data_IF_893448814039
#
_entry.id   IF_893448814039
#
_cell.length_a   1.000
_cell.length_b   1.000
_cell.length_c   1.000
_cell.angle_alpha   90.00
_cell.angle_beta   90.00
_cell.angle_gamma   90.00
#
_symmetry.space_group_name_H-M   'P 1'
#
loop_
_entity.id
_entity.type
_entity.pdbx_description
1 polymer ?
#
# COMPACT_ATOMS: atom_id res chain seq x y z
N UNK A 1 4.77 1.45 -22.36
CA UNK A 1 3.92 0.16 -22.05
C UNK A 1 3.05 1.08 -21.00
N UNK A 2 1.74 0.45 -20.80
CA UNK A 2 0.58 1.10 -19.97
C UNK A 2 0.50 -0.44 -19.27
N UNK A 3 0.70 -0.44 -18.06
CA UNK A 3 0.25 -1.78 -17.55
C UNK A 3 -1.05 -1.62 -17.44
N UNK A 4 -1.64 -2.98 -18.18
CA UNK A 4 -3.18 -3.35 -17.48
C UNK A 4 -4.08 -3.30 -16.12
N UNK A 5 -4.59 -2.67 -15.89
CA UNK A 5 -5.30 -2.61 -14.44
C UNK A 5 -5.88 -1.34 -14.07
N UNK A 6 -6.12 -0.71 -14.28
CA UNK A 6 -6.99 0.64 -14.06
C UNK A 6 -7.98 0.05 -13.47
N UNK A 7 -7.80 -0.56 -12.06
CA UNK A 7 -9.29 -0.28 -11.07
C UNK A 7 -8.38 0.53 -10.20
N UNK A 8 -8.84 1.74 -10.21
CA UNK A 8 -8.47 3.11 -9.27
C UNK A 8 -9.52 3.10 -8.61
N UNK A 9 -9.89 1.85 -7.21
CA UNK A 9 -10.34 1.97 -6.46
C UNK A 9 -9.79 2.84 -5.37
N UNK A 10 -10.81 3.44 -4.57
CA UNK A 10 -10.32 4.40 -3.21
C UNK A 10 -10.21 4.00 -2.53
N UNK A 11 -9.66 2.31 -2.66
CA UNK A 11 -8.76 1.12 -1.55
C UNK A 11 -7.29 0.85 -2.02
N UNK A 12 -6.78 1.60 -3.08
CA UNK A 12 -5.72 1.25 -3.97
C UNK A 12 -4.62 1.93 -3.99
N UNK A 13 -3.74 2.27 -2.95
CA UNK A 13 -3.20 3.40 -3.22
C UNK A 13 -1.56 3.08 -3.75
N UNK A 14 -1.62 3.88 -5.15
CA UNK A 14 -0.11 3.72 -5.74
C UNK A 14 0.97 4.13 -5.02
N UNK A 15 1.96 2.94 -4.95
CA UNK A 15 3.37 3.38 -4.36
C UNK A 15 4.19 3.77 -5.33
N UNK A 16 4.49 4.10 -6.51
CA UNK A 16 4.85 4.54 -7.25
C UNK A 16 6.46 4.00 -7.49
N UNK A 17 7.34 4.19 -8.40
CA UNK A 17 8.84 3.71 -7.91
C UNK A 17 9.54 3.77 -6.87
N UNK A 18 9.26 2.53 -5.93
CA UNK A 18 10.44 2.18 -4.81
C UNK A 18 11.47 1.43 -5.06
N UNK A 19 12.62 1.63 -4.39
CA UNK A 19 13.80 0.53 -4.93
C UNK A 19 13.56 -0.51 -4.08
N UNK A 20 12.72 -0.60 -3.23
CA UNK A 20 12.86 -2.25 -2.66
C UNK A 20 11.97 -2.87 -3.30
N UNK A 21 11.05 -1.91 -4.50
CA UNK A 21 10.04 -3.32 -5.04
C UNK A 21 10.71 -3.09 -6.63
N UNK A 22 10.26 -4.22 -6.85
CA UNK A 22 10.58 -4.97 -8.44
C UNK A 22 9.57 -4.07 -9.29
N UNK A 23 8.74 -4.20 -9.00
CA UNK A 23 7.63 -3.58 -10.10
C UNK A 23 6.75 -2.46 -9.53
N UNK A 24 5.61 -1.64 -10.65
CA UNK A 24 5.10 -1.05 -10.11
C UNK A 24 3.87 -1.41 -9.03
N UNK A 25 3.19 -1.29 -7.93
CA UNK A 25 2.67 -1.71 -6.92
C UNK A 25 1.53 -1.17 -6.75
N UNK A 26 0.27 -1.48 -5.70
CA UNK A 26 -0.03 -0.42 -4.91
C UNK A 26 -0.03 -1.28 -3.50
N UNK A 27 -0.77 -0.08 -2.76
CA UNK A 27 -1.14 -0.86 -1.14
C UNK A 27 -2.71 -1.30 -1.30
N UNK A 28 -3.39 -2.60 -1.44
CA UNK A 28 -4.81 -2.48 -1.09
C UNK A 28 -5.18 -2.24 0.39
N UNK A 29 -5.69 -1.80 1.00
CA UNK A 29 -6.51 -1.50 2.33
C UNK A 29 -7.33 -2.61 2.75
N UNK A 30 -8.02 -2.95 1.92
CA UNK A 30 -8.73 -3.81 1.92
C UNK A 30 -8.43 -5.29 2.72
N UNK A 31 -7.17 -5.76 2.42
CA UNK A 31 -5.92 -6.43 2.95
C UNK A 31 -5.38 -5.97 4.18
N UNK A 32 -6.06 -5.13 4.95
CA UNK A 32 -5.58 -5.08 5.96
C UNK A 32 -5.88 -6.00 7.24
N UNK A 33 -4.75 -6.59 8.35
CA UNK A 33 -4.96 -7.48 9.19
C UNK A 33 -3.38 -7.55 10.21
N UNK A 34 -3.91 -8.46 10.86
CA UNK A 34 -2.78 -7.88 12.23
C UNK A 34 -1.99 -9.37 11.76
N UNK A 35 -0.78 -9.58 12.07
CA UNK A 35 0.34 -10.66 12.13
C UNK A 35 0.77 -10.43 13.39
N UNK A 36 1.07 -11.89 14.17
CA UNK A 36 2.38 -12.14 14.82
C UNK A 36 3.68 -11.63 14.21
N UNK A 37 4.75 -11.21 15.22
CA UNK A 37 6.00 -10.61 15.04
C UNK A 37 7.08 -11.61 14.28
N UNK A 38 6.62 -12.89 14.90
CA UNK A 38 7.77 -14.23 13.76
C UNK A 38 7.49 -14.25 12.60
N UNK A 39 6.34 -13.34 12.24
CA UNK A 39 5.83 -14.07 10.57
C UNK A 39 6.51 -12.40 9.72
N UNK A 40 6.89 -11.51 10.39
CA UNK A 40 7.54 -10.07 10.01
C UNK A 40 9.11 -10.89 9.72
N UNK A 41 9.39 -11.00 8.68
CA UNK A 41 10.95 -11.59 8.33
C UNK A 41 12.30 -10.33 8.25
N UNK A 42 11.62 -9.43 7.61
CA UNK A 42 13.02 -8.34 7.57
C UNK A 42 12.12 -6.91 7.14
N UNK A 43 13.19 -5.69 7.48
CA UNK A 43 12.45 -4.83 6.49
C UNK A 43 13.14 -4.07 5.16
N UNK A 44 12.65 -4.26 4.09
CA UNK A 44 12.76 -3.50 3.01
C UNK A 44 12.74 -2.51 2.60
N UNK A 45 12.33 -1.66 3.38
CA UNK A 45 12.67 0.14 3.13
C UNK A 45 11.64 1.03 3.71
N UNK A 46 11.26 2.28 3.36
CA UNK A 46 10.60 3.18 3.96
C UNK A 46 9.25 3.74 3.18
N UNK A 47 8.33 4.28 3.57
CA UNK A 47 7.65 4.43 2.33
C UNK A 47 7.66 6.30 2.57
N UNK A 48 7.76 7.00 1.84
CA UNK A 48 7.79 8.34 1.67
C UNK A 48 6.57 8.91 2.58
N UNK A 49 6.30 9.69 3.05
CA UNK A 49 5.79 10.03 4.40
C UNK A 49 4.22 10.69 3.65
N UNK A 50 4.49 11.10 2.70
CA UNK A 50 3.21 11.54 1.87
C UNK A 50 2.60 10.32 1.24
N UNK A 51 2.80 9.06 0.66
CA UNK A 51 2.08 8.28 0.81
C UNK A 51 1.42 7.27 1.79
N UNK A 52 2.57 7.57 3.11
CA UNK A 52 1.85 6.73 3.99
C UNK A 52 0.48 7.15 4.79
N UNK A 53 0.34 9.04 4.31
CA UNK A 53 -0.86 9.47 4.62
C UNK A 53 -1.88 9.14 3.87
N UNK A 54 -1.74 9.06 2.70
CA UNK A 54 -2.75 8.54 1.98
C UNK A 54 -3.42 7.08 1.88
N UNK A 55 -2.28 6.05 2.68
CA UNK A 55 -2.44 4.96 2.72
C UNK A 55 -3.65 5.08 4.64
N UNK A 56 -3.05 6.13 5.00
CA UNK A 56 -3.92 5.95 6.19
C UNK A 56 -4.92 6.62 6.24
N UNK A 57 -5.87 7.18 4.66
CA UNK A 57 -6.49 8.08 4.52
C UNK A 57 -7.45 6.89 3.99
N UNK A 58 -6.92 6.19 3.22
CA UNK A 58 -7.81 5.60 2.91
C UNK A 58 -8.49 4.00 3.77
N UNK A 59 -7.69 3.96 4.85
CA UNK A 59 -8.07 3.29 5.57
C UNK A 59 -9.34 3.51 6.26
N UNK A 60 -9.22 4.88 6.95
CA UNK A 60 -10.69 5.77 7.18
C UNK A 60 -11.31 5.88 6.30
N UNK A 61 -10.72 5.74 5.63
CA UNK A 61 -12.28 5.85 4.06
C UNK A 61 -12.93 4.19 4.48
N UNK A 62 -12.08 3.26 4.65
CA UNK A 62 -12.79 1.97 4.12
C UNK A 62 -13.55 1.79 5.71
N UNK A 63 -13.19 2.35 6.60
CA UNK A 63 -13.44 1.54 8.00
C UNK A 63 -15.01 3.03 8.52
N UNK A 64 -14.99 4.00 7.80
CA UNK A 64 -16.21 4.95 7.40
C UNK A 64 -15.66 5.68 9.19
N UNK A 65 -14.08 5.94 9.28
CA UNK A 65 -13.81 6.56 10.37
C UNK A 65 -13.28 7.92 10.21
#
# INVERSE_FOLDING_TARGET
MKCGGDRRSPYEIALGKLRFLNEASVANVQGIGSIPLPRLQRRLGSLPAEILDRIKQAIRFSLTL
#
